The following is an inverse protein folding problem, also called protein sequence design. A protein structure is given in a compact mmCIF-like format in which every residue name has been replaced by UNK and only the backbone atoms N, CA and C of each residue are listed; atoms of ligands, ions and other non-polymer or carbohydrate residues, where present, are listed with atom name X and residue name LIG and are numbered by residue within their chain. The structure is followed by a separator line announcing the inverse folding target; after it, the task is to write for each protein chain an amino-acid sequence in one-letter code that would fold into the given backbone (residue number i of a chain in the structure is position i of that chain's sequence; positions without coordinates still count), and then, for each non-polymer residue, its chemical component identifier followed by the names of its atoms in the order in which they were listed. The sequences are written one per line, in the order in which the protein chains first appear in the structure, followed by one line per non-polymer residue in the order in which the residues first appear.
data_IF_883179153649
#
_entry.id   IF_883179153649
#
_cell.length_a   1.000
_cell.length_b   1.000
_cell.length_c   1.000
_cell.angle_alpha   90.00
_cell.angle_beta   90.00
_cell.angle_gamma   90.00
#
_symmetry.space_group_name_H-M   'P 1'
#
loop_
_entity.id
_entity.type
_entity.pdbx_description
1 polymer ?
#
# COMPACT_ATOMS: atom_id res chain seq x y z
N UNK A 1 28.63 24.25 62.71
CA UNK A 1 29.66 23.28 61.53
C UNK A 1 29.19 23.14 60.27
N UNK A 2 28.84 24.53 59.50
CA UNK A 2 30.11 25.25 59.09
C UNK A 2 30.73 24.46 57.98
N UNK A 3 30.65 24.10 56.63
CA UNK A 3 32.01 23.94 55.76
C UNK A 3 31.24 24.36 54.67
N UNK A 4 31.96 25.27 54.39
CA UNK A 4 31.85 26.29 52.57
C UNK A 4 32.69 25.43 51.66
N UNK A 5 32.81 25.74 50.43
CA UNK A 5 33.82 25.85 49.20
C UNK A 5 33.49 24.67 48.77
N UNK A 6 32.88 24.21 47.52
CA UNK A 6 34.02 24.69 45.95
C UNK A 6 32.23 25.08 45.11
N UNK A 7 32.49 26.18 43.95
CA UNK A 7 32.97 26.88 43.55
C UNK A 7 33.90 26.60 42.67
N UNK A 8 33.02 26.00 41.61
CA UNK A 8 33.61 25.67 40.64
C UNK A 8 32.89 26.80 39.75
N UNK A 9 33.64 28.08 39.48
CA UNK A 9 33.76 29.33 38.63
C UNK A 9 34.22 28.32 36.86
N UNK A 10 32.69 28.06 36.26
CA UNK A 10 32.46 27.91 35.15
C UNK A 10 32.73 29.50 34.27
N UNK A 11 33.98 29.87 33.73
CA UNK A 11 33.72 30.84 33.01
C UNK A 11 33.06 31.14 32.24
N UNK A 12 32.34 31.80 32.25
CA UNK A 12 31.41 32.01 31.34
C UNK A 12 32.71 33.01 29.94
N UNK A 13 32.44 32.01 29.50
CA UNK A 13 33.05 32.19 28.10
C UNK A 13 31.22 33.11 27.12
N UNK A 14 31.13 34.21 27.14
CA UNK A 14 30.83 35.39 26.26
C UNK A 14 31.16 34.29 24.83
N UNK A 15 30.29 33.84 24.14
CA UNK A 15 29.46 33.34 23.52
C UNK A 15 27.93 34.29 22.88
N UNK A 16 28.98 35.56 22.99
CA UNK A 16 28.17 36.74 21.74
C UNK A 16 28.36 36.63 20.46
N UNK A 17 27.65 35.23 20.23
CA UNK A 17 27.03 35.14 18.45
C UNK A 17 26.31 34.60 18.48
N UNK A 18 25.51 36.29 18.49
CA UNK A 18 23.75 36.63 17.99
C UNK A 18 24.29 37.17 16.80
N UNK A 19 25.02 36.44 15.82
CA UNK A 19 24.86 36.01 14.68
C UNK A 19 23.97 34.73 14.29
N UNK A 20 22.44 34.78 14.61
CA UNK A 20 21.20 34.48 14.02
C UNK A 20 21.53 34.51 12.41
N UNK A 21 21.57 34.25 11.56
CA UNK A 21 22.07 34.33 10.37
C UNK A 21 20.74 34.18 9.52
N UNK A 22 19.33 34.07 10.35
CA UNK A 22 17.73 34.07 10.10
C UNK A 22 17.51 34.69 10.94
N UNK A 23 18.18 35.65 11.86
CA UNK A 23 17.42 36.81 12.60
C UNK A 23 16.14 37.45 11.82
N UNK A 24 16.44 38.44 10.70
CA UNK A 24 16.24 38.85 9.84
C UNK A 24 15.58 38.43 8.78
N UNK A 25 14.25 37.53 8.42
CA UNK A 25 13.31 36.96 7.45
C UNK A 25 12.06 37.12 7.81
N UNK A 26 12.30 38.84 8.46
CA UNK A 26 11.06 39.60 8.80
C UNK A 26 10.14 38.62 7.46
N UNK A 27 9.37 37.80 7.58
CA UNK A 27 8.51 37.28 6.66
C UNK A 27 7.04 38.14 6.58
N UNK A 28 7.82 39.41 5.47
CA UNK A 28 6.52 40.36 5.44
C UNK A 28 6.34 39.88 3.66
N UNK A 29 6.91 38.93 3.17
CA UNK A 29 6.53 39.37 2.04
C UNK A 29 4.88 38.37 1.53
N UNK A 30 4.77 38.85 0.42
CA UNK A 30 2.83 38.05 0.21
C UNK A 30 2.82 36.43 0.04
N UNK A 31 3.89 36.04 0.64
CA UNK A 31 3.69 34.56 0.86
C UNK A 31 3.21 34.48 2.54
N UNK A 32 3.72 35.16 3.27
CA UNK A 32 3.31 35.36 4.81
C UNK A 32 1.80 35.40 5.18
N UNK A 33 1.31 36.54 4.72
CA UNK A 33 -0.22 36.85 4.97
C UNK A 33 -0.82 35.53 4.28
N UNK A 34 -0.46 34.63 3.42
CA UNK A 34 -0.79 33.32 3.04
C UNK A 34 -0.91 31.91 3.97
N UNK A 35 -0.10 32.48 4.79
CA UNK A 35 -0.13 31.01 5.64
C UNK A 35 -1.12 31.43 6.54
N UNK A 36 -1.31 33.23 7.46
CA UNK A 36 -2.35 33.19 8.58
C UNK A 36 -3.58 33.08 7.70
N UNK A 37 -3.47 33.54 6.56
CA UNK A 37 -5.04 33.27 5.89
C UNK A 37 -5.65 31.72 5.53
N UNK A 38 -4.56 31.04 5.33
CA UNK A 38 -4.73 29.69 5.53
C UNK A 38 -4.93 29.20 6.63
N UNK A 39 -4.47 29.37 8.01
CA UNK A 39 -4.34 28.87 9.02
C UNK A 39 -6.40 29.25 9.91
N UNK A 40 -6.29 30.45 9.53
CA UNK A 40 -8.05 31.04 9.86
C UNK A 40 -8.77 30.24 8.83
N UNK A 41 -8.77 29.66 8.06
CA UNK A 41 -9.44 29.26 6.79
C UNK A 41 -9.47 28.21 7.71
N UNK A 42 -8.43 27.41 7.83
CA UNK A 42 -8.74 26.05 8.47
C UNK A 42 -9.38 25.95 9.74
N UNK A 43 -9.27 26.88 10.61
CA UNK A 43 -9.97 26.95 11.90
C UNK A 43 -11.27 27.83 11.38
N UNK A 44 -11.34 27.87 10.99
CA UNK A 44 -13.29 28.44 10.47
C UNK A 44 -13.89 27.40 9.64
N UNK A 45 -13.52 25.93 9.23
CA UNK A 45 -13.88 24.94 8.80
C UNK A 45 -13.53 23.75 9.97
N UNK A 46 -12.87 24.03 10.64
CA UNK A 46 -12.85 23.33 11.74
C UNK A 46 -14.29 23.28 12.81
N UNK A 47 -14.53 24.56 12.98
CA UNK A 47 -15.74 25.47 13.93
C UNK A 47 -16.43 24.92 13.26
N UNK A 48 -16.95 25.48 11.62
CA UNK A 48 -18.20 24.74 11.09
C UNK A 48 -18.17 23.13 10.98
N UNK A 49 -17.48 22.43 10.69
CA UNK A 49 -17.17 21.09 11.19
C UNK A 49 -17.92 20.53 12.34
N UNK A 50 -17.35 21.12 13.19
CA UNK A 50 -18.12 20.85 14.97
C UNK A 50 -19.12 21.48 15.06
N UNK A 51 -20.16 22.28 14.26
CA UNK A 51 -20.84 22.80 14.44
C UNK A 51 -22.16 22.53 14.57
N UNK A 52 -22.99 21.47 15.47
CA UNK A 52 -23.71 20.17 15.11
C UNK A 52 -25.30 20.92 14.55
N UNK A 53 -25.33 22.30 14.93
CA UNK A 53 -26.67 23.07 14.57
C UNK A 53 -26.81 23.18 12.91
N UNK A 54 -25.59 23.19 12.04
CA UNK A 54 -24.93 23.90 11.23
C UNK A 54 -25.87 22.88 10.01
N UNK A 55 -25.83 23.54 8.96
CA UNK A 55 -26.34 22.81 7.89
C UNK A 55 -25.46 21.47 7.29
N UNK A 56 -26.79 20.08 7.11
CA UNK A 56 -25.18 18.82 6.94
C UNK A 56 -24.44 18.93 5.79
N UNK A 57 -25.01 19.29 4.92
CA UNK A 57 -24.30 19.89 3.39
C UNK A 57 -22.98 20.68 3.82
N UNK A 58 -23.32 21.81 3.92
CA UNK A 58 -21.69 22.90 4.55
C UNK A 58 -20.63 22.02 5.22
N UNK A 59 -21.17 21.26 6.45
CA UNK A 59 -20.51 20.31 7.60
C UNK A 59 -19.72 19.33 6.73
N UNK A 60 -20.32 18.56 5.50
CA UNK A 60 -19.71 17.61 4.65
C UNK A 60 -18.48 18.28 3.86
N UNK A 61 -18.81 19.72 3.44
CA UNK A 61 -18.00 20.13 2.28
C UNK A 61 -16.83 20.40 3.50
N UNK A 62 -17.09 21.11 4.65
CA UNK A 62 -15.78 21.23 5.51
C UNK A 62 -15.29 20.22 5.85
N UNK A 63 -15.63 19.11 5.96
CA UNK A 63 -14.70 17.93 6.72
C UNK A 63 -14.09 17.40 5.14
N UNK A 64 -14.49 17.31 3.87
CA UNK A 64 -13.77 17.34 2.43
C UNK A 64 -13.08 18.39 2.33
N UNK A 65 -12.94 19.60 2.60
CA UNK A 65 -12.30 20.60 2.41
C UNK A 65 -10.77 20.76 3.32
N UNK A 66 -11.32 20.08 4.88
CA UNK A 66 -10.15 19.74 5.31
C UNK A 66 -9.27 18.41 5.47
N UNK A 67 -9.80 17.49 4.80
CA UNK A 67 -9.16 16.37 4.43
C UNK A 67 -8.36 16.96 3.26
N UNK A 68 -8.85 17.66 2.20
CA UNK A 68 -8.09 18.17 0.84
C UNK A 68 -6.90 19.04 1.13
N UNK A 69 -6.85 19.49 2.42
CA UNK A 69 -6.50 20.78 2.74
C UNK A 69 -4.85 19.91 3.76
N UNK A 70 -4.86 18.57 3.78
CA UNK A 70 -3.83 18.01 4.74
C UNK A 70 -3.63 19.01 5.89
N UNK A 71 -4.84 19.79 6.44
CA UNK A 71 -4.26 20.51 7.59
C UNK A 71 -4.18 19.47 8.60
N UNK A 72 -2.42 18.97 9.42
CA UNK A 72 -2.91 17.67 10.70
C UNK A 72 -3.63 18.49 11.68
N UNK A 73 -3.96 19.85 12.06
CA UNK A 73 -5.18 19.84 13.60
C UNK A 73 -6.12 19.38 13.03
N UNK A 74 -6.84 19.45 11.86
CA UNK A 74 -8.34 18.92 12.02
C UNK A 74 -8.55 17.54 12.10
N UNK A 75 -7.37 16.54 12.18
CA UNK A 75 -7.41 15.30 12.32
C UNK A 75 -8.50 14.98 13.70
N UNK A 76 -8.49 16.05 14.62
CA UNK A 76 -8.75 15.25 15.85
C UNK A 76 -10.44 15.91 16.01
N UNK A 77 -10.84 16.93 15.38
CA UNK A 77 -12.01 17.01 14.81
C UNK A 77 -13.09 16.60 13.82
N UNK A 78 -12.58 15.79 13.25
CA UNK A 78 -12.60 14.91 12.35
C UNK A 78 -13.23 13.62 12.55
N UNK A 79 -12.22 13.13 13.90
CA UNK A 79 -12.04 11.80 14.17
C UNK A 79 -13.29 11.85 15.21
N UNK A 80 -13.62 13.09 15.99
CA UNK A 80 -14.57 13.53 16.87
C UNK A 80 -16.02 13.04 16.05
N UNK A 81 -15.97 14.21 14.82
CA UNK A 81 -17.32 13.99 14.01
C UNK A 81 -17.61 12.44 13.40
N UNK A 82 -16.94 11.85 13.06
CA UNK A 82 -16.52 10.51 12.66
C UNK A 82 -17.39 9.53 13.63
N UNK A 83 -16.72 9.63 15.31
CA UNK A 83 -17.49 9.05 16.50
C UNK A 83 -18.89 9.64 16.82
N UNK A 84 -19.11 10.58 16.85
CA UNK A 84 -20.20 11.27 17.77
C UNK A 84 -21.18 11.38 16.73
N UNK A 85 -21.28 11.86 14.91
CA UNK A 85 -21.96 12.55 14.24
C UNK A 85 -22.99 11.50 13.95
N UNK A 86 -23.48 10.28 14.52
CA UNK A 86 -24.53 9.41 14.08
C UNK A 86 -25.55 9.90 13.51
N UNK A 87 -25.96 11.20 13.10
CA UNK A 87 -27.20 11.40 12.93
C UNK A 87 -26.81 11.61 11.27
N UNK A 88 -26.21 12.15 11.02
CA UNK A 88 -25.72 12.78 9.76
C UNK A 88 -24.61 11.78 8.98
N UNK A 89 -25.24 10.60 8.86
CA UNK A 89 -24.54 9.88 7.80
C UNK A 89 -23.44 10.30 6.72
N UNK A 90 -23.68 11.30 5.91
CA UNK A 90 -22.94 11.94 4.75
C UNK A 90 -21.95 12.64 5.34
N UNK A 91 -22.07 13.73 7.01
CA UNK A 91 -21.09 14.06 7.10
C UNK A 91 -19.94 12.97 8.32
N UNK A 92 -20.52 12.03 8.59
CA UNK A 92 -19.60 10.48 8.91
C UNK A 92 -18.72 10.43 7.82
N UNK A 93 -19.57 9.77 7.20
CA UNK A 93 -18.60 9.21 5.37
C UNK A 93 -17.27 10.38 5.53
N UNK A 94 -17.88 11.78 4.68
CA UNK A 94 -17.20 12.62 4.54
C UNK A 94 -15.63 12.58 5.51
N UNK A 95 -15.97 12.67 7.25
CA UNK A 95 -14.60 12.85 8.07
C UNK A 95 -14.46 11.36 7.59
N UNK A 96 -14.76 9.74 7.97
CA UNK A 96 -13.99 9.20 7.20
C UNK A 96 -13.13 9.06 6.23
N UNK A 97 -13.70 9.62 5.14
CA UNK A 97 -12.82 9.51 3.82
C UNK A 97 -11.78 10.87 4.17
N UNK A 98 -12.18 11.89 4.29
CA UNK A 98 -10.74 13.02 4.86
C UNK A 98 -9.66 12.21 5.93
N UNK A 99 -9.79 11.09 6.73
CA UNK A 99 -9.37 10.69 7.37
C UNK A 99 -8.52 9.93 7.02
N UNK A 100 -9.37 9.14 5.83
CA UNK A 100 -8.06 8.07 5.04
C UNK A 100 -7.47 8.79 4.24
N UNK A 101 -7.44 10.32 3.95
CA UNK A 101 -6.26 11.22 3.22
C UNK A 101 -5.38 11.24 4.12
N UNK A 102 -5.65 11.59 5.64
CA UNK A 102 -4.15 11.42 6.39
C UNK A 102 -3.61 10.10 6.44
N UNK A 103 -4.11 8.90 6.60
CA UNK A 103 -3.23 7.77 6.52
C UNK A 103 -2.55 7.40 5.67
N UNK A 104 -3.22 7.81 4.15
CA UNK A 104 -2.55 7.93 2.85
C UNK A 104 -0.93 8.74 2.92
N UNK A 105 -1.30 9.63 3.25
CA UNK A 105 -0.27 10.63 3.65
C UNK A 105 0.71 9.95 4.64
N UNK A 106 0.52 9.66 5.75
CA UNK A 106 1.11 8.90 6.75
C UNK A 106 2.10 7.69 6.67
N UNK A 107 1.48 7.08 5.54
CA UNK A 107 1.74 5.65 4.64
C UNK A 107 2.82 5.88 3.75
N UNK A 108 2.88 7.30 3.18
CA UNK A 108 3.76 8.02 2.10
C UNK A 108 5.42 8.47 2.96
N UNK A 109 5.05 8.66 4.04
CA UNK A 109 6.28 9.16 4.87
C UNK A 109 6.97 8.05 5.24
N UNK A 110 8.03 7.77 4.90
CA UNK A 110 9.06 7.02 5.61
C UNK A 110 9.78 7.74 7.15
N UNK A 111 9.02 7.26 7.86
CA UNK A 111 9.71 7.32 9.34
C UNK A 111 9.61 6.34 10.34
N UNK A 112 10.58 6.53 11.29
CA UNK A 112 10.19 5.74 12.63
C UNK A 112 9.22 5.98 13.29
N UNK A 113 9.30 4.60 13.82
CA UNK A 113 7.18 4.53 14.78
C UNK A 113 7.69 6.02 15.82
N UNK A 114 8.49 6.60 16.27
CA UNK A 114 8.77 7.55 17.32
C UNK A 114 9.03 8.68 16.81
N UNK A 115 9.29 8.85 15.48
CA UNK A 115 9.78 10.22 14.77
C UNK A 115 8.37 10.82 14.12
N UNK A 116 8.25 12.41 14.87
CA UNK A 116 7.35 13.06 14.05
C UNK A 116 7.48 13.13 12.69
N UNK A 117 5.80 13.31 12.69
CA UNK A 117 5.56 13.89 10.59
C UNK A 117 6.32 14.73 10.43
N UNK A 118 6.83 15.86 11.10
CA UNK A 118 7.44 17.16 10.98
C UNK A 118 8.60 16.80 10.46
N UNK A 119 9.25 16.41 11.59
CA UNK A 119 10.96 15.81 11.20
C UNK A 119 11.04 14.80 10.47
N UNK A 120 10.20 14.03 10.16
CA UNK A 120 10.05 12.61 8.66
C UNK A 120 10.14 13.31 7.30
N UNK A 121 9.40 14.67 7.43
CA UNK A 121 9.06 15.41 6.26
C UNK A 121 10.91 16.13 5.67
N UNK A 122 11.65 16.28 7.01
CA UNK A 122 13.25 17.14 6.75
C UNK A 122 13.64 15.55 6.02
N UNK A 123 13.16 14.47 5.92
CA UNK A 123 14.73 13.13 5.22
C UNK A 123 14.35 13.93 3.70
N UNK A 124 15.46 13.10 3.44
CA UNK A 124 16.29 13.51 1.98
C UNK A 124 14.70 12.12 0.79
N UNK A 125 14.53 11.20 1.96
CA UNK A 125 13.41 9.69 1.12
C UNK A 125 12.58 10.30 0.99
N UNK A 126 11.93 11.79 1.67
CA UNK A 126 10.61 12.30 1.66
C UNK A 126 10.05 13.70 1.15
N UNK A 127 11.57 13.92 0.01
CA UNK A 127 11.62 14.94 -0.88
C UNK A 127 10.40 15.43 -1.68
N UNK A 128 10.31 14.41 -2.39
CA UNK A 128 9.07 14.11 -3.54
C UNK A 128 7.95 14.01 -2.68
N UNK A 129 7.24 14.03 -1.63
CA UNK A 129 6.06 14.51 -0.80
C UNK A 129 6.24 15.90 -0.48
N UNK A 130 7.77 16.14 -0.08
CA UNK A 130 7.37 17.69 0.33
C UNK A 130 7.19 18.71 -0.98
N UNK A 131 8.09 18.43 -2.13
CA UNK A 131 7.81 18.50 -2.70
C UNK A 131 6.00 18.62 -3.35
N UNK A 132 5.45 17.70 -3.69
CA UNK A 132 3.76 17.50 -3.88
C UNK A 132 2.82 18.36 -2.69
N UNK A 133 3.51 18.46 -1.45
CA UNK A 133 2.67 18.80 -0.46
C UNK A 133 2.73 20.44 -1.00
N UNK A 134 3.75 20.51 -0.95
CA UNK A 134 4.55 22.57 -1.60
C UNK A 134 3.95 22.95 -2.60
N UNK A 135 4.24 22.23 -3.53
CA UNK A 135 2.48 22.46 -4.89
C UNK A 135 1.25 22.57 -4.81
N UNK A 136 0.62 21.39 -4.22
CA UNK A 136 -0.68 21.62 -3.65
C UNK A 136 -0.61 23.00 -2.90
N UNK A 137 -0.03 23.17 -1.94
CA UNK A 137 -0.14 24.20 -0.91
C UNK A 137 -0.39 25.48 -1.66
N UNK A 138 0.86 25.67 -2.26
CA UNK A 138 1.35 26.98 -2.97
C UNK A 138 0.71 27.04 -4.34
N UNK A 139 0.45 26.81 -4.95
CA UNK A 139 -0.01 26.56 -6.64
C UNK A 139 -1.52 26.45 -6.87
N UNK A 140 -2.40 26.16 -5.71
CA UNK A 140 -3.08 24.84 -5.61
C UNK A 140 -3.87 24.58 -6.11
N UNK A 141 -2.52 23.31 -6.77
CA UNK A 141 -2.41 22.23 -7.49
C UNK A 141 -2.66 20.81 -7.42
N UNK A 142 -4.15 21.45 -6.69
CA UNK A 142 -5.21 20.12 -6.62
C UNK A 142 -5.51 19.49 -7.91
N UNK A 143 -5.20 18.55 -8.24
CA UNK A 143 -5.81 18.21 -9.55
C UNK A 143 -7.24 18.51 -9.82
N UNK A 144 -7.37 19.58 -10.72
CA UNK A 144 -8.61 20.05 -10.97
C UNK A 144 -9.35 18.60 -10.97
N UNK A 145 -10.46 18.04 -10.19
CA UNK A 145 -10.92 16.85 -10.49
C UNK A 145 -12.23 17.21 -11.95
N UNK A 146 -11.21 16.63 -12.76
CA UNK A 146 -11.69 16.95 -14.42
C UNK A 146 -13.24 16.17 -13.89
N UNK A 147 -14.14 17.33 -13.56
CA UNK A 147 -15.75 16.43 -14.19
C UNK A 147 -15.60 15.86 -15.46
N UNK A 148 -15.12 14.47 -15.66
CA UNK A 148 -15.28 13.86 -16.96
C UNK A 148 -16.94 13.52 -17.40
N UNK A 149 -17.06 14.48 -18.62
CA UNK A 149 -18.98 15.09 -18.83
C UNK A 149 -19.27 13.36 -18.86
N UNK A 150 -20.19 12.77 -18.05
CA UNK A 150 -21.37 11.77 -18.10
C UNK A 150 -21.26 10.94 -19.09
N UNK A 151 -21.17 11.44 -20.40
CA UNK A 151 -21.21 11.27 -21.66
C UNK A 151 -19.83 10.42 -22.13
N UNK A 152 -18.63 10.76 -21.37
CA UNK A 152 -17.58 10.23 -21.95
C UNK A 152 -17.27 9.13 -21.30
N UNK A 153 -17.63 8.78 -19.43
CA UNK A 153 -17.74 7.54 -18.77
C UNK A 153 -18.58 6.61 -19.13
N UNK A 154 -19.87 7.01 -19.77
CA UNK A 154 -20.30 6.30 -20.67
C UNK A 154 -20.00 5.47 -22.28
N UNK A 155 -19.28 6.02 -23.04
CA UNK A 155 -18.47 6.12 -23.77
C UNK A 155 -17.20 4.90 -23.58
N UNK A 156 -16.39 5.31 -22.23
CA UNK A 156 -15.63 4.44 -22.09
C UNK A 156 -16.38 2.92 -21.17
N UNK A 157 -16.89 3.39 -20.34
CA UNK A 157 -18.16 1.90 -20.33
C UNK A 157 -18.49 0.89 -21.59
N UNK A 158 -19.13 1.48 -22.49
CA UNK A 158 -19.32 1.09 -23.81
C UNK A 158 -18.10 0.10 -24.62
N UNK A 159 -17.17 1.13 -24.30
CA UNK A 159 -15.90 0.64 -25.00
C UNK A 159 -15.22 -0.58 -24.25
N UNK A 160 -15.45 -0.19 -23.13
CA UNK A 160 -15.07 -2.01 -22.00
C UNK A 160 -15.97 -2.53 -22.40
N UNK A 161 -17.12 -2.65 -22.15
CA UNK A 161 -18.15 -4.35 -22.60
C UNK A 161 -18.19 -4.36 -23.90
N UNK A 162 -17.78 -3.42 -24.95
CA UNK A 162 -17.29 -4.09 -26.42
C UNK A 162 -16.27 -4.95 -26.65
N UNK A 163 -15.15 -4.60 -25.81
CA UNK A 163 -13.56 -4.86 -25.73
C UNK A 163 -13.77 -6.94 -24.94
N UNK A 164 -14.47 -6.54 -23.95
CA UNK A 164 -14.76 -7.66 -23.23
C UNK A 164 -15.36 -8.70 -23.60
N UNK A 165 -16.73 -8.25 -24.33
CA UNK A 165 -17.69 -8.92 -25.27
C UNK A 165 -16.90 -9.58 -26.46
N UNK A 166 -15.93 -8.72 -26.78
CA UNK A 166 -14.75 -9.36 -27.80
C UNK A 166 -14.21 -10.66 -27.75
N UNK A 167 -13.48 -10.30 -26.48
CA UNK A 167 -12.68 -11.27 -25.83
C UNK A 167 -13.51 -12.51 -25.46
N UNK A 168 -14.79 -12.75 -24.99
CA UNK A 168 -15.99 -13.69 -24.86
C UNK A 168 -15.65 -14.74 -26.09
N UNK A 169 -16.76 -13.86 -26.61
CA UNK A 169 -17.07 -14.26 -28.45
C UNK A 169 -15.46 -14.77 -29.04
N UNK A 170 -14.35 -14.38 -29.12
CA UNK A 170 -13.14 -14.85 -29.27
C UNK A 170 -12.51 -16.00 -28.51
N UNK A 171 -12.77 -16.49 -27.53
CA UNK A 171 -12.79 -17.06 -26.43
C UNK A 171 -13.66 -18.49 -26.81
N UNK A 172 -14.57 -18.38 -27.16
CA UNK A 172 -15.82 -19.08 -27.69
C UNK A 172 -15.65 -19.66 -29.15
N UNK A 173 -15.51 -19.09 -30.10
CA UNK A 173 -15.09 -19.38 -31.32
C UNK A 173 -13.75 -20.12 -31.66
N UNK A 174 -12.89 -19.37 -30.70
CA UNK A 174 -11.46 -20.10 -31.29
C UNK A 174 -11.40 -21.69 -30.39
N UNK A 175 -11.53 -22.34 -31.71
CA UNK A 175 -11.75 -24.00 -31.75
C UNK A 175 -10.66 -24.01 -30.41
N UNK A 176 -10.89 -24.80 -29.06
CA UNK A 176 -10.12 -25.12 -28.19
C UNK A 176 -8.54 -25.53 -28.79
N UNK A 177 -7.63 -24.66 -29.10
CA UNK A 177 -6.53 -25.24 -29.40
C UNK A 177 -5.88 -25.96 -28.00
N UNK A 178 -6.27 -27.03 -28.32
CA UNK A 178 -5.54 -28.24 -27.40
C UNK A 178 -4.17 -27.05 -27.49
N UNK A 179 -3.36 -26.91 -26.21
CA UNK A 179 -2.28 -25.95 -25.92
C UNK A 179 -2.21 -26.98 -26.64
N UNK A 180 -0.79 -27.45 -27.54
CA UNK A 180 -0.35 -28.16 -27.98
C UNK A 180 0.41 -28.93 -26.40
N UNK A 181 0.43 -29.80 -26.09
CA UNK A 181 1.07 -30.09 -24.68
C UNK A 181 2.46 -29.93 -25.45
N UNK A 182 3.00 -29.50 -24.73
CA UNK A 182 4.40 -28.92 -25.00
C UNK A 182 5.08 -29.91 -24.91
N UNK A 183 5.35 -30.57 -25.90
CA UNK A 183 6.49 -31.78 -26.52
C UNK A 183 7.25 -31.01 -25.98
N UNK A 184 7.93 -30.67 -24.64
CA UNK A 184 8.70 -30.12 -23.95
C UNK A 184 10.12 -30.04 -25.14
N UNK A 185 10.13 -29.10 -25.55
CA UNK A 185 10.74 -28.52 -26.78
C UNK A 185 11.97 -29.11 -26.84
N UNK A 186 12.46 -29.92 -27.14
CA UNK A 186 13.95 -30.72 -27.38
C UNK A 186 15.00 -30.35 -29.11
N UNK A 187 13.97 -28.82 -29.37
CA UNK A 187 14.80 -28.19 -30.56
C UNK A 187 15.16 -26.77 -29.58
N UNK A 188 14.70 -26.43 -28.78
CA UNK A 188 15.76 -25.41 -27.97
C UNK A 188 16.98 -25.87 -27.32
N UNK A 189 17.79 -27.11 -27.62
CA UNK A 189 19.42 -27.81 -27.34
C UNK A 189 19.88 -26.34 -27.73
N UNK A 190 19.54 -25.37 -27.46
CA UNK A 190 21.05 -24.07 -26.63
C UNK A 190 21.98 -25.08 -26.09
N UNK A 191 23.32 -24.26 -26.10
CA UNK A 191 24.34 -25.19 -25.58
C UNK A 191 23.82 -25.24 -24.26
N UNK A 192 23.14 -24.71 -22.90
CA UNK A 192 22.89 -24.99 -21.73
C UNK A 192 23.56 -26.30 -21.15
N UNK A 193 24.37 -25.95 -20.22
CA UNK A 193 24.84 -26.74 -19.27
C UNK A 193 24.06 -27.63 -18.38
N UNK A 194 24.52 -28.98 -18.27
CA UNK A 194 22.90 -29.86 -17.36
C UNK A 194 22.35 -28.72 -16.30
N UNK A 195 23.30 -28.11 -15.70
CA UNK A 195 23.29 -27.40 -14.61
C UNK A 195 22.08 -26.11 -14.56
N UNK A 196 22.28 -25.45 -16.14
CA UNK A 196 21.29 -24.51 -16.34
C UNK A 196 19.61 -25.19 -17.19
N UNK A 197 19.59 -26.14 -17.45
CA UNK A 197 18.29 -26.96 -17.69
C UNK A 197 17.69 -27.72 -16.34
N UNK A 198 18.66 -28.03 -15.41
CA UNK A 198 18.04 -28.63 -14.06
C UNK A 198 17.46 -27.15 -13.35
N UNK A 199 18.29 -25.98 -13.31
CA UNK A 199 17.79 -24.43 -12.97
C UNK A 199 16.68 -24.18 -13.15
N UNK A 200 16.34 -24.64 -14.62
CA UNK A 200 15.05 -24.14 -15.50
C UNK A 200 13.59 -25.05 -14.96
N UNK A 201 13.94 -26.60 -14.75
CA UNK A 201 13.25 -27.02 -14.55
C UNK A 201 12.84 -26.73 -12.76
N UNK A 202 13.92 -27.12 -12.00
CA UNK A 202 13.42 -26.36 -10.52
C UNK A 202 12.75 -25.15 -10.47
N UNK A 203 12.94 -23.97 -11.19
CA UNK A 203 12.36 -22.78 -11.79
C UNK A 203 10.52 -23.08 -11.39
N UNK A 204 10.17 -24.08 -12.59
CA UNK A 204 8.99 -24.06 -13.00
C UNK A 204 8.39 -25.06 -11.85
N UNK A 205 8.83 -26.50 -11.37
CA UNK A 205 8.01 -26.57 -10.02
C UNK A 205 8.07 -26.18 -8.90
N UNK A 206 8.76 -24.87 -8.58
CA UNK A 206 9.19 -24.18 -7.94
C UNK A 206 7.70 -23.05 -7.71
N UNK A 207 7.52 -22.34 -8.82
CA UNK A 207 5.99 -22.14 -9.05
C UNK A 207 5.09 -22.43 -8.86
N UNK A 208 4.77 -24.00 -9.75
CA UNK A 208 3.57 -24.60 -9.28
C UNK A 208 3.28 -24.93 -7.72
N UNK A 209 4.26 -25.22 -7.11
CA UNK A 209 4.56 -25.83 -5.45
C UNK A 209 3.95 -24.01 -4.73
N UNK A 210 4.71 -22.97 -5.14
CA UNK A 210 3.89 -21.55 -4.78
C UNK A 210 2.18 -20.92 -5.13
N UNK A 211 1.90 -21.57 -6.82
CA UNK A 211 1.04 -21.77 -7.34
C UNK A 211 -0.11 -22.55 -6.23
N UNK A 212 -0.10 -23.94 -5.66
CA UNK A 212 -0.62 -24.78 -4.72
C UNK A 212 -0.74 -24.01 -3.37
N UNK A 213 0.29 -23.71 -2.77
CA UNK A 213 0.71 -22.49 -1.66
C UNK A 213 -0.44 -21.71 -1.80
N UNK A 214 -0.79 -20.91 -2.67
CA UNK A 214 -1.80 -19.96 -2.46
C UNK A 214 -2.89 -20.40 -2.51
N UNK A 215 -3.47 -21.14 -3.71
CA UNK A 215 -4.68 -21.75 -3.82
C UNK A 215 -4.98 -22.40 -2.80
N UNK A 216 -4.22 -23.08 -1.63
CA UNK A 216 -4.88 -23.63 -0.47
C UNK A 216 -4.62 -22.38 0.80
N UNK A 217 -3.73 -21.48 0.68
CA UNK A 217 -4.45 -20.28 1.75
C UNK A 217 -5.86 -19.74 1.20
N UNK A 218 -6.24 -19.36 -0.22
CA UNK A 218 -7.27 -18.72 -0.05
C UNK A 218 -8.44 -19.36 0.30
N UNK A 219 -8.26 -20.73 -0.10
CA UNK A 219 -9.41 -21.65 0.27
C UNK A 219 -8.95 -22.07 1.98
N UNK A 220 -8.47 -21.70 2.92
CA UNK A 220 -8.13 -22.02 4.66
C UNK A 220 -9.13 -20.52 4.57
N UNK A 221 -8.84 -19.81 4.26
CA UNK A 221 -8.94 -18.06 4.24
C UNK A 221 -10.73 -18.57 4.44
N UNK A 222 -11.72 -18.64 2.99
CA UNK A 222 -12.57 -18.55 2.84
C UNK A 222 -13.11 -19.74 3.74
N UNK A 223 -12.78 -20.80 4.18
CA UNK A 223 -12.87 -21.54 5.21
C UNK A 223 -13.27 -20.67 6.87
N UNK A 224 -12.20 -20.10 6.83
CA UNK A 224 -12.54 -19.57 8.11
C UNK A 224 -13.43 -18.30 8.20
N UNK A 225 -14.31 -18.12 7.48
CA UNK A 225 -15.69 -17.30 7.42
C UNK A 225 -16.65 -18.25 7.37
N UNK A 226 -17.26 -19.26 6.23
CA UNK A 226 -18.05 -20.28 6.13
C UNK A 226 -17.46 -21.64 6.22
N UNK A 227 -18.48 -22.52 6.93
CA UNK A 227 -17.87 -23.93 6.57
C UNK A 227 -17.56 -24.24 5.46
N UNK A 228 -16.71 -25.24 5.13
CA UNK A 228 -16.01 -25.82 3.85
C UNK A 228 -17.30 -26.73 3.39
N UNK A 229 -17.48 -26.49 1.98
CA UNK A 229 -18.45 -27.25 1.29
C UNK A 229 -17.36 -28.18 0.44
N UNK A 230 -18.24 -29.18 -0.45
CA UNK A 230 -17.62 -29.99 -1.74
C UNK A 230 -17.24 -29.15 -2.54
N UNK A 231 -17.85 -28.07 -2.55
CA UNK A 231 -17.79 -27.06 -3.91
C UNK A 231 -16.52 -26.54 -3.94
N UNK A 232 -16.09 -25.81 -2.49
CA UNK A 232 -14.55 -25.21 -2.26
C UNK A 232 -13.73 -26.33 -2.30
N UNK A 233 -13.62 -27.42 -1.94
CA UNK A 233 -12.77 -28.97 -2.20
C UNK A 233 -12.26 -29.05 -3.56
N UNK A 234 -13.27 -28.34 -4.74
CA UNK A 234 -13.12 -29.10 -5.90
C UNK A 234 -11.80 -28.65 -6.50
N UNK A 235 -10.83 -27.69 -6.16
CA UNK A 235 -9.57 -26.77 -6.55
C UNK A 235 -8.71 -27.77 -7.04
N UNK A 236 -7.96 -28.12 -8.04
CA UNK A 236 -7.29 -29.05 -8.45
C UNK A 236 -5.87 -28.76 -7.99
N UNK A 237 -4.75 -29.25 -7.53
CA UNK A 237 -3.43 -28.82 -7.06
C UNK A 237 -2.97 -29.64 -8.11
N UNK A 238 -1.59 -29.20 -8.43
CA UNK A 238 -0.48 -29.91 -8.97
C UNK A 238 0.21 -30.99 -8.96
N UNK A 239 0.61 -30.63 -6.86
CA UNK A 239 1.26 -30.86 -6.03
C UNK A 239 2.57 -31.59 -7.10
N UNK A 240 3.53 -31.11 -7.81
CA UNK A 240 4.58 -31.01 -8.42
C UNK A 240 5.86 -32.04 -7.03
N UNK A 241 6.17 -32.81 -8.07
CA UNK A 241 7.07 -34.51 -6.85
C UNK A 241 8.05 -33.83 -7.13
N UNK A 242 8.78 -34.35 -5.59
CA UNK A 242 10.22 -34.15 -5.17
C UNK A 242 11.10 -33.97 -6.58
N UNK A 243 11.97 -33.11 -6.29
CA UNK A 243 13.14 -32.91 -7.47
C UNK A 243 14.41 -33.73 -7.54
N UNK A 244 14.55 -34.52 -8.31
CA UNK A 244 16.10 -35.25 -8.52
C UNK A 244 17.14 -34.64 -9.41
N UNK A 245 18.32 -34.60 -8.92
CA UNK A 245 18.74 -33.85 -9.84
C UNK A 245 19.54 -34.80 -10.81
N UNK A 246 20.08 -34.86 -11.46
CA UNK A 246 21.20 -35.54 -12.84
C UNK A 246 22.36 -35.89 -11.91
N UNK A 247 22.83 -36.89 -11.54
CA UNK A 247 24.35 -37.25 -11.36
C UNK A 247 25.07 -36.42 -12.21
N UNK A 248 24.89 -36.30 -12.83
CA UNK A 248 25.92 -35.15 -14.26
C UNK A 248 26.13 -33.76 -13.64
N UNK A 249 25.13 -33.33 -12.59
CA UNK A 249 25.14 -32.09 -12.51
C UNK A 249 26.36 -31.79 -11.36
N UNK A 250 27.13 -31.27 -11.39
CA UNK A 250 28.13 -30.88 -10.03
C UNK A 250 28.13 -30.15 -9.45
N UNK A 251 27.21 -29.23 -9.92
CA UNK A 251 27.04 -27.68 -9.49
C UNK A 251 26.51 -27.78 -8.37
N UNK A 252 27.25 -27.46 -7.50
CA UNK A 252 26.77 -27.24 -5.69
C UNK A 252 25.66 -25.76 -5.75
N UNK A 253 25.09 -24.62 -6.41
CA UNK A 253 24.46 -23.82 -6.17
C UNK A 253 22.79 -24.81 -6.94
N UNK A 254 23.10 -25.71 -7.80
CA UNK A 254 21.70 -26.61 -8.02
C UNK A 254 21.75 -27.05 -7.33
N UNK A 255 22.41 -28.15 -6.93
CA UNK A 255 22.32 -29.08 -5.34
C UNK A 255 21.89 -28.47 -4.09
N UNK A 256 22.14 -27.39 -3.95
CA UNK A 256 21.89 -26.59 -2.82
C UNK A 256 19.99 -26.12 -2.69
N UNK A 257 19.62 -25.83 -4.13
CA UNK A 257 18.37 -25.35 -4.59
C UNK A 257 17.59 -26.41 -4.71
N UNK A 258 18.07 -27.63 -5.17
CA UNK A 258 17.52 -28.68 -5.17
C UNK A 258 17.01 -29.32 -4.23
N UNK A 259 17.65 -29.65 -2.75
CA UNK A 259 17.63 -29.62 -1.12
C UNK A 259 16.35 -28.62 -0.82
N UNK A 260 17.12 -27.31 -0.90
CA UNK A 260 15.93 -26.72 -0.24
C UNK A 260 14.65 -26.41 -1.28
N UNK A 261 14.77 -26.96 -2.29
CA UNK A 261 12.88 -27.28 -2.65
C UNK A 261 12.53 -28.59 -2.10
N UNK A 262 13.30 -29.77 -2.00
CA UNK A 262 12.53 -30.52 -1.80
C UNK A 262 12.05 -30.56 -0.12
N UNK A 263 12.82 -29.77 0.79
CA UNK A 263 12.55 -29.62 2.04
C UNK A 263 11.41 -28.70 1.63
N UNK A 264 11.26 -27.57 1.17
CA UNK A 264 9.58 -26.72 1.31
C UNK A 264 8.77 -28.02 0.67
N UNK A 265 9.09 -29.27 -0.37
CA UNK A 265 7.88 -29.80 -1.23
C UNK A 265 7.45 -30.74 0.26
N UNK A 266 8.79 -31.27 1.01
CA UNK A 266 7.87 -32.54 2.42
C UNK A 266 7.52 -31.60 3.25
N UNK A 267 7.37 -30.07 3.50
CA UNK A 267 6.96 -28.96 4.61
C UNK A 267 5.49 -29.11 4.31
N UNK A 268 5.13 -28.78 2.55
CA UNK A 268 4.35 -28.45 2.12
C UNK A 268 3.24 -29.96 1.91
N UNK A 269 3.94 -30.96 1.88
CA UNK A 269 2.71 -32.49 1.79
C UNK A 269 2.00 -32.47 2.48
N UNK A 270 2.31 -32.35 3.82
CA UNK A 270 1.36 -32.75 5.43
C UNK A 270 0.63 -32.08 5.49
N UNK A 271 0.83 -30.73 5.56
CA UNK A 271 -0.63 -29.56 5.28
C UNK A 271 -1.83 -30.12 4.25
N UNK A 272 -1.34 -30.04 3.07
CA UNK A 272 -2.06 -30.37 2.25
C UNK A 272 -2.89 -32.04 2.42
N UNK A 273 -1.69 -32.98 2.69
CA UNK A 273 -2.97 -34.30 2.71
C UNK A 273 -3.82 -33.89 3.80
N UNK A 274 -3.34 -33.20 5.21
CA UNK A 274 -4.41 -32.70 6.38
C UNK A 274 -5.79 -31.99 6.06
N UNK A 275 -5.81 -31.17 4.86
CA UNK A 275 -6.51 -30.66 4.27
C UNK A 275 -7.58 -31.71 2.81
N UNK A 276 -6.98 -32.72 2.33
CA UNK A 276 -7.29 -33.34 1.70
C UNK A 276 -8.27 -34.26 2.09
N UNK A 277 -7.58 -34.88 3.38
CA UNK A 277 -8.60 -35.97 4.39
C UNK A 277 -9.64 -35.11 4.99
N UNK A 278 -9.58 -34.14 5.37
CA UNK A 278 -11.06 -33.32 5.64
C UNK A 278 -11.75 -32.82 4.69
N UNK A 279 -11.65 -32.76 3.25
CA UNK A 279 -12.58 -32.72 1.91
C UNK A 279 -13.21 -34.04 1.75
N UNK A 280 -12.81 -34.60 2.23
CA UNK A 280 -13.18 -35.79 1.57
C UNK A 280 -13.20 -37.35 2.30
N UNK A 281 -13.05 -37.14 3.46
CA UNK A 281 -13.01 -38.14 4.80
C UNK A 281 -14.28 -37.49 5.41
#
# INVERSE_FOLDING_TARGET
MAKDNDLLDLDDADLDGDDDPFGDVASSGPAARSLEDFEAEVDAKIRLLLAGKSDAKQRTEAAYWLGESGAPKAITALRRVYEKDTKNKGVQQAAAYALGQFKALDAAITRDEDESVGDALGRDDNQDVVALLTNIALYDARGKRRRTPTSRLLLFALLLTLTLGGFIVANLTLPARRVPRVENSAAMRGTGTAAQSALGELGLRADELRGDAQALQTQLTAASTTPLTVAQCATKFTLPGAFSVNEQVTDSTVLDAAERYNALHTDWVQPFKTFDDACFN
#
